data_IF_335468015330
#
_entry.id   IF_335468015330
#
_cell.length_a   1.000
_cell.length_b   1.000
_cell.length_c   1.000
_cell.angle_alpha   90.00
_cell.angle_beta   90.00
_cell.angle_gamma   90.00
#
_symmetry.space_group_name_H-M   'P 1'
#
loop_
_entity.id
_entity.type
_entity.pdbx_description
1 polymer ?
#
# COMPACT_ATOMS: atom_id res chain seq x y z
N UNK A 1 -4.40 -12.58 -4.31
CA UNK A 1 -5.65 -11.67 -4.30
C UNK A 1 -5.13 -10.52 -3.58
N UNK A 2 -5.88 -9.44 -4.25
CA UNK A 2 -5.90 -7.79 -3.74
C UNK A 2 -7.25 -8.08 -2.91
N UNK A 3 -6.77 -7.43 -1.81
CA UNK A 3 -8.06 -6.74 0.23
C UNK A 3 -8.02 -5.91 -0.24
N UNK A 4 -9.34 -5.78 -1.14
CA UNK A 4 -10.06 -4.56 -1.46
C UNK A 4 -11.33 -3.60 -0.94
N UNK A 5 -11.26 -2.81 -0.73
CA UNK A 5 -12.03 -1.56 0.17
C UNK A 5 -12.23 -0.12 0.45
N UNK A 6 -12.81 0.56 1.09
CA UNK A 6 -13.15 2.19 1.28
C UNK A 6 -12.04 2.92 1.78
N UNK A 7 -11.44 3.72 1.23
CA UNK A 7 -10.30 4.32 2.90
C UNK A 7 -11.22 4.61 3.87
N UNK A 8 -10.61 4.04 5.07
CA UNK A 8 -11.29 3.88 6.31
C UNK A 8 -12.09 2.69 6.74
N UNK A 9 -12.16 1.44 5.86
CA UNK A 9 -12.87 0.51 6.64
C UNK A 9 -12.37 -0.41 6.69
N UNK A 10 -11.26 -0.12 7.85
CA UNK A 10 -10.46 -1.23 8.54
C UNK A 10 -9.71 -2.59 7.93
N UNK A 11 -9.07 -2.08 6.35
CA UNK A 11 -8.08 -3.42 5.67
C UNK A 11 -7.10 -3.50 6.54
N UNK A 12 -6.09 -2.31 7.02
CA UNK A 12 -4.80 -2.15 7.51
C UNK A 12 -5.32 -3.28 9.07
N UNK A 13 -5.82 -2.87 9.91
CA UNK A 13 -6.33 -4.12 10.83
C UNK A 13 -6.57 -5.21 10.81
N UNK A 14 -7.75 -5.76 9.87
CA UNK A 14 -7.70 -6.92 9.17
C UNK A 14 -6.34 -7.47 8.87
N UNK A 15 -5.30 -7.03 8.15
CA UNK A 15 -3.86 -7.51 7.86
C UNK A 15 -2.94 -7.59 8.71
N UNK A 16 -3.54 -6.93 9.43
CA UNK A 16 -2.56 -6.98 10.90
C UNK A 16 -2.95 -7.98 11.92
N UNK A 17 -4.20 -8.54 11.66
CA UNK A 17 -4.37 -9.41 12.16
C UNK A 17 -4.55 -10.85 12.17
N UNK A 18 -4.49 -10.87 10.69
CA UNK A 18 -4.05 -11.81 10.20
C UNK A 18 -2.57 -12.23 9.63
N UNK A 19 -1.96 -11.11 9.89
CA UNK A 19 0.03 -11.35 10.15
C UNK A 19 -0.11 -12.44 11.76
N UNK A 20 -0.60 -11.88 12.52
CA UNK A 20 -0.49 -12.11 13.88
C UNK A 20 -0.89 -13.73 14.20
N UNK A 21 -2.18 -14.01 13.38
CA UNK A 21 -2.20 -15.37 13.31
C UNK A 21 -1.94 -16.53 12.54
N UNK A 22 -1.25 -16.04 11.52
CA UNK A 22 -0.33 -17.21 10.86
C UNK A 22 0.79 -16.66 11.35
N UNK A 23 1.56 -16.06 11.61
CA UNK A 23 2.87 -16.25 12.39
C UNK A 23 2.96 -17.01 13.62
N UNK A 24 1.31 -17.56 13.74
CA UNK A 24 1.17 -18.56 15.23
C UNK A 24 0.77 -19.74 14.66
N UNK A 25 1.10 -20.00 13.61
CA UNK A 25 0.30 -21.35 13.03
C UNK A 25 1.43 -22.25 11.94
N UNK A 26 1.25 -23.13 12.03
CA UNK A 26 1.99 -24.28 11.19
C UNK A 26 1.71 -23.81 10.00
N UNK A 27 1.18 -22.92 8.92
CA UNK A 27 0.78 -22.64 7.68
C UNK A 27 2.01 -22.38 7.36
N UNK A 28 1.95 -22.32 5.64
CA UNK A 28 3.23 -21.92 4.52
C UNK A 28 3.65 -20.36 5.20
N UNK A 29 4.59 -19.88 4.95
CA UNK A 29 4.76 -18.14 5.34
C UNK A 29 4.05 -17.47 3.86
N UNK A 30 3.21 -16.70 4.81
CA UNK A 30 2.73 -15.87 3.92
C UNK A 30 3.54 -14.46 3.70
N UNK A 31 3.64 -14.14 2.68
CA UNK A 31 3.80 -12.64 2.45
C UNK A 31 2.83 -11.65 1.91
N UNK A 32 3.14 -10.75 3.03
CA UNK A 32 2.41 -9.35 2.87
C UNK A 32 3.17 -8.31 2.49
N UNK A 33 2.60 -7.74 1.38
CA UNK A 33 2.84 -6.22 0.90
C UNK A 33 1.66 -5.50 0.96
N UNK A 34 2.11 -4.16 1.78
CA UNK A 34 1.16 -3.44 2.46
C UNK A 34 1.38 -2.31 1.78
N UNK A 35 0.36 -1.10 1.35
CA UNK A 35 0.30 0.17 0.55
C UNK A 35 1.31 0.98 0.88
N UNK A 36 2.21 1.56 0.29
CA UNK A 36 3.52 2.15 0.90
C UNK A 36 2.77 3.98 1.06
N UNK A 37 1.89 4.23 2.03
CA UNK A 37 1.13 5.15 2.80
C UNK A 37 2.17 6.47 2.50
N UNK A 38 3.35 6.14 3.45
CA UNK A 38 4.63 7.03 3.92
C UNK A 38 5.16 7.70 2.50
N UNK A 39 5.54 6.84 1.35
CA UNK A 39 5.75 7.43 -0.22
C UNK A 39 4.65 8.40 -0.63
N UNK A 40 3.64 7.96 -0.44
CA UNK A 40 2.89 8.83 -1.02
C UNK A 40 2.70 10.32 -0.17
N UNK A 41 3.07 10.20 1.04
CA UNK A 41 2.48 11.78 2.09
C UNK A 41 4.27 12.30 2.16
N UNK A 42 5.35 11.74 1.83
CA UNK A 42 6.23 12.38 1.72
C UNK A 42 6.84 11.66 0.40
N UNK A 43 7.15 12.59 -0.96
CA UNK A 43 7.77 12.50 -1.51
C UNK A 43 8.70 13.30 -2.21
N UNK A 44 10.27 13.83 -1.29
CA UNK A 44 11.00 14.72 -1.26
C UNK A 44 10.32 15.97 -0.84
N UNK A 45 9.62 15.52 0.65
CA UNK A 45 9.05 16.77 1.40
C UNK A 45 7.91 17.39 0.58
N UNK A 46 6.86 16.66 0.25
CA UNK A 46 5.98 16.84 -0.95
C UNK A 46 4.97 15.58 -0.64
N UNK A 47 3.72 16.32 0.15
CA UNK A 47 2.60 15.44 0.19
C UNK A 47 1.54 14.92 -1.14
N UNK A 48 1.67 14.40 -1.81
CA UNK A 48 1.35 13.71 -2.82
C UNK A 48 -0.19 13.46 -2.69
N UNK A 49 -0.22 12.90 -1.66
CA UNK A 49 -1.70 12.45 -1.36
C UNK A 49 -2.36 13.71 -1.05
N UNK A 50 -1.90 14.62 -0.24
CA UNK A 50 -2.65 15.81 -0.41
C UNK A 50 -2.87 16.72 -1.34
N UNK A 51 -1.84 16.77 -2.21
CA UNK A 51 -1.92 17.26 -3.40
C UNK A 51 -3.12 16.98 -4.27
N UNK A 52 -3.54 15.93 -4.60
CA UNK A 52 -4.30 14.94 -5.02
C UNK A 52 -5.79 15.39 -4.35
N UNK A 53 -5.90 15.30 -3.02
CA UNK A 53 -7.39 15.99 -2.62
C UNK A 53 -7.64 17.23 -2.57
N UNK A 54 -6.20 18.10 -3.16
CA UNK A 54 -6.29 19.57 -3.22
C UNK A 54 -6.92 20.65 -4.28
N UNK A 55 -5.98 19.54 -5.37
CA UNK A 55 -6.59 19.49 -6.79
C UNK A 55 -6.53 18.82 -7.59
N UNK A 56 -7.82 17.89 -7.57
CA UNK A 56 -7.32 16.96 -8.08
C UNK A 56 -7.96 17.17 -9.67
N UNK A 57 -7.84 17.73 -10.50
CA UNK A 57 -8.15 18.27 -11.95
C UNK A 57 -6.53 17.83 -11.95
N UNK A 58 -5.76 18.83 -11.34
CA UNK A 58 -4.33 18.40 -11.80
C UNK A 58 -3.32 17.47 -11.38
N UNK A 59 -3.63 16.88 -10.00
CA UNK A 59 -2.59 15.60 -9.31
C UNK A 59 -3.47 14.20 -9.07
N UNK A 60 -4.75 14.25 -9.84
CA UNK A 60 -5.02 13.01 -9.85
C UNK A 60 -4.27 11.91 -11.03
N UNK A 61 -4.22 12.33 -11.87
CA UNK A 61 -3.14 11.36 -12.57
C UNK A 61 -1.94 11.25 -12.46
N UNK A 62 -1.13 11.99 -11.97
CA UNK A 62 0.08 12.17 -11.48
C UNK A 62 0.40 11.11 -10.12
N UNK A 63 -0.71 11.44 -9.07
CA UNK A 63 -0.61 10.49 -8.24
C UNK A 63 -1.33 9.21 -8.33
N UNK A 64 -2.14 9.09 -9.76
CA UNK A 64 -2.55 7.73 -9.61
C UNK A 64 -1.34 6.91 -10.28
N UNK A 65 -0.54 7.39 -11.13
CA UNK A 65 0.62 6.61 -11.66
C UNK A 65 1.64 6.53 -10.86
N UNK A 66 1.57 7.67 -9.88
CA UNK A 66 2.64 7.28 -8.35
C UNK A 66 2.46 6.19 -7.58
N UNK A 67 1.02 6.01 -7.43
CA UNK A 67 0.59 4.64 -7.10
C UNK A 67 1.04 3.41 -7.84
N UNK A 68 0.30 3.30 -8.95
CA UNK A 68 1.14 2.45 -9.75
C UNK A 68 2.51 1.78 -9.37
N UNK A 69 3.19 3.15 -10.14
CA UNK A 69 5.07 2.36 -9.75
C UNK A 69 4.97 1.84 -8.11
N UNK A 70 4.66 2.78 -7.28
CA UNK A 70 5.31 2.11 -5.88
C UNK A 70 4.45 0.90 -5.09
N UNK A 71 3.59 0.39 -5.82
CA UNK A 71 2.53 -0.69 -5.82
C UNK A 71 3.51 -2.03 -6.38
N UNK A 72 3.54 -1.59 -7.76
CA UNK A 72 4.97 -2.70 -8.62
C UNK A 72 5.86 -2.92 -8.18
N UNK A 73 6.91 -1.74 -7.54
CA UNK A 73 8.01 -1.79 -6.71
C UNK A 73 8.00 -2.27 -5.90
N UNK A 74 6.42 -2.73 -4.77
CA UNK A 74 6.44 -3.34 -3.66
C UNK A 74 6.26 -4.60 -3.95
N UNK A 75 5.27 -5.25 -4.72
CA UNK A 75 5.54 -6.31 -5.21
C UNK A 75 6.89 -7.04 -5.71
N UNK A 76 7.67 -6.67 -6.92
CA UNK A 76 8.68 -6.82 -7.08
C UNK A 76 9.51 -7.48 -6.02
N UNK A 77 9.82 -6.26 -5.28
CA UNK A 77 10.47 -6.36 -3.47
C UNK A 77 10.31 -7.41 -3.07
N UNK A 78 9.02 -8.25 -2.85
CA UNK A 78 8.32 -9.03 -2.15
C UNK A 78 8.89 -10.79 -2.62
N UNK A 79 8.85 -10.75 -4.08
CA UNK A 79 9.20 -11.90 -5.01
C UNK A 79 10.64 -11.84 -4.64
N UNK A 80 11.50 -11.04 -5.24
CA UNK A 80 12.66 -10.72 -5.10
C UNK A 80 13.03 -11.95 -3.62
N UNK A 81 12.75 -11.58 -2.60
CA UNK A 81 13.09 -12.29 -1.58
C UNK A 81 12.82 -13.99 -1.59
N UNK A 82 12.40 -14.83 -2.77
CA UNK A 82 12.20 -16.52 -2.59
C UNK A 82 13.65 -17.00 -2.92
#
# INVERSE_FOLDING_TARGET
AGLEGNIGSGKTSLVAELKRRINNSSLEPLKFVDEPVEKWTDFNGINLLQLMYSDPIRWSNLFQAYVMLTMVDGHRQADLFT
#
